data_IF_665745200106
#
_entry.id   IF_665745200106
#
_cell.length_a   1.000
_cell.length_b   1.000
_cell.length_c   1.000
_cell.angle_alpha   90.00
_cell.angle_beta   90.00
_cell.angle_gamma   90.00
#
_symmetry.space_group_name_H-M   'P 1'
#
loop_
_entity.id
_entity.type
_entity.pdbx_description
1 polymer ?
#
# COMPACT_ATOMS: atom_id res chain seq x y z
N UNK A 1 2.02 -8.08 22.93
CA UNK A 1 3.92 -8.73 22.69
C UNK A 1 4.29 -8.34 21.64
N UNK A 2 3.69 -8.41 20.43
CA UNK A 2 4.77 -8.32 18.97
C UNK A 2 5.25 -6.76 19.15
N UNK A 3 4.21 -6.05 19.42
CA UNK A 3 4.51 -3.80 19.13
C UNK A 3 5.64 -4.06 20.48
N UNK A 4 5.73 -5.04 21.52
CA UNK A 4 7.15 -4.65 22.32
C UNK A 4 8.51 -4.90 21.69
N UNK A 5 8.08 -6.21 21.11
CA UNK A 5 9.08 -6.81 20.21
C UNK A 5 9.52 -6.01 18.85
N UNK A 6 8.84 -5.48 18.42
CA UNK A 6 9.01 -4.42 17.32
C UNK A 6 9.86 -3.04 17.68
N UNK A 7 9.57 -2.64 19.08
CA UNK A 7 10.18 -1.47 19.84
C UNK A 7 11.49 -1.80 20.10
N UNK A 8 11.89 -3.09 20.31
CA UNK A 8 13.38 -3.68 20.77
C UNK A 8 13.88 -3.96 19.36
N UNK A 9 13.24 -4.24 18.19
CA UNK A 9 14.04 -4.68 17.46
C UNK A 9 14.38 -3.34 16.76
N UNK A 10 13.53 -2.29 16.36
CA UNK A 10 14.11 -0.51 16.30
C UNK A 10 15.12 -0.09 16.86
N UNK A 11 16.06 -0.91 17.99
CA UNK A 11 16.95 -0.39 18.90
C UNK A 11 18.30 -1.29 18.61
N UNK A 12 17.93 -2.37 18.22
CA UNK A 12 18.95 -3.05 17.51
C UNK A 12 19.85 -2.32 16.56
N UNK A 13 21.82 -3.48 16.66
CA UNK A 13 22.35 -2.87 16.07
C UNK A 13 22.12 -4.05 14.58
N UNK A 14 22.12 -3.22 13.05
CA UNK A 14 22.17 -4.15 11.73
C UNK A 14 23.23 -4.14 10.99
N UNK A 15 24.25 -3.90 11.98
CA UNK A 15 25.37 -4.00 10.76
C UNK A 15 25.69 -5.62 10.72
N UNK A 16 25.13 -6.46 11.01
CA UNK A 16 24.86 -7.96 10.51
C UNK A 16 23.77 -7.88 9.35
N UNK A 17 24.43 -8.12 8.05
CA UNK A 17 23.78 -8.46 6.95
C UNK A 17 22.53 -9.75 6.71
N UNK A 18 22.92 -10.88 7.54
CA UNK A 18 21.89 -12.01 7.73
C UNK A 18 20.85 -11.40 8.51
N UNK A 19 21.29 -10.69 9.52
CA UNK A 19 19.89 -9.99 10.13
C UNK A 19 19.39 -9.07 9.84
N UNK A 20 19.74 -8.30 9.75
CA UNK A 20 19.43 -7.25 8.67
C UNK A 20 18.22 -7.80 7.70
N UNK A 21 18.75 -8.54 6.66
CA UNK A 21 17.71 -9.31 5.43
C UNK A 21 16.50 -9.80 6.47
N UNK A 22 16.37 -11.29 7.17
CA UNK A 22 15.53 -11.42 7.55
C UNK A 22 14.71 -10.41 8.69
N UNK A 23 14.89 -9.86 9.26
CA UNK A 23 14.21 -8.61 9.55
C UNK A 23 13.61 -7.80 8.57
N UNK A 24 13.82 -7.55 7.59
CA UNK A 24 13.49 -6.72 6.45
C UNK A 24 12.17 -7.65 5.96
N UNK A 25 12.71 -9.16 6.14
CA UNK A 25 11.76 -10.17 5.30
C UNK A 25 10.34 -10.36 6.02
N UNK A 26 10.87 -10.22 7.31
CA UNK A 26 9.53 -10.94 8.17
C UNK A 26 8.60 -9.40 8.81
N UNK A 27 9.03 -8.22 8.21
CA UNK A 27 8.61 -6.93 8.63
C UNK A 27 7.49 -6.91 7.21
N UNK A 28 8.59 -7.01 6.17
CA UNK A 28 7.68 -6.86 4.89
C UNK A 28 6.12 -8.08 4.95
N UNK A 29 6.72 -9.19 5.23
CA UNK A 29 5.62 -10.17 5.43
C UNK A 29 4.30 -10.24 6.49
N UNK A 30 4.97 -9.02 7.42
CA UNK A 30 3.90 -8.90 8.70
C UNK A 30 3.07 -7.39 8.08
N UNK A 31 3.88 -6.69 7.39
CA UNK A 31 2.85 -5.51 6.59
C UNK A 31 1.72 -6.23 5.41
N UNK A 32 2.21 -7.03 4.71
CA UNK A 32 1.58 -8.46 3.80
C UNK A 32 0.13 -8.60 4.64
N UNK A 33 0.32 -9.05 5.52
CA UNK A 33 -0.74 -9.91 5.95
C UNK A 33 -2.04 -9.15 6.52
N UNK A 34 -3.36 -9.34 5.79
CA UNK A 34 -4.80 -8.29 5.85
C UNK A 34 -5.09 -7.93 7.42
N UNK A 35 -4.96 -9.21 8.08
CA UNK A 35 -5.22 -8.75 9.49
C UNK A 35 -4.36 -8.15 10.44
N UNK A 36 -3.38 -7.37 10.07
CA UNK A 36 -2.41 -6.75 10.86
C UNK A 36 -2.89 -5.71 11.07
N UNK A 37 -2.68 -5.34 12.48
CA UNK A 37 -3.82 -3.81 13.56
C UNK A 37 -2.92 -3.15 12.88
N UNK A 38 -3.58 -1.68 13.08
CA UNK A 38 -2.87 -0.36 12.36
C UNK A 38 -2.13 0.17 13.83
N UNK A 39 -2.14 0.17 14.85
CA UNK A 39 -0.89 0.06 15.77
C UNK A 39 0.60 -0.53 15.56
N UNK A 40 0.02 -1.58 14.89
CA UNK A 40 1.69 -2.46 14.21
C UNK A 40 1.69 -2.12 12.99
N UNK A 41 1.30 -1.86 12.00
CA UNK A 41 1.47 -1.03 10.69
C UNK A 41 2.35 -0.03 10.81
N UNK A 42 2.56 1.58 11.51
CA UNK A 42 2.79 2.13 12.63
C UNK A 42 4.42 1.76 12.84
N UNK A 43 4.16 0.49 13.65
CA UNK A 43 5.49 -0.23 14.19
C UNK A 43 6.65 -1.07 12.70
N UNK A 44 5.90 -1.56 12.10
CA UNK A 44 6.41 -1.71 10.87
C UNK A 44 7.63 -0.96 10.02
N UNK A 45 6.43 -0.12 9.94
CA UNK A 45 7.19 0.89 8.90
C UNK A 45 8.21 1.71 9.81
N UNK A 46 8.04 2.08 10.97
CA UNK A 46 9.39 2.48 12.04
C UNK A 46 10.74 1.33 11.91
N UNK A 47 10.46 0.26 11.91
CA UNK A 47 11.12 -0.55 11.74
C UNK A 47 11.95 -0.63 10.53
N UNK A 48 11.28 -1.11 9.58
CA UNK A 48 11.61 -0.51 8.13
C UNK A 48 12.28 0.76 7.89
N UNK A 49 12.00 2.10 8.65
CA UNK A 49 12.71 2.80 8.41
C UNK A 49 14.48 2.79 8.94
N UNK A 50 15.03 2.20 9.82
CA UNK A 50 15.86 1.91 10.66
C UNK A 50 16.69 0.68 9.93
N UNK A 51 16.08 0.02 9.60
CA UNK A 51 16.97 -0.92 8.25
C UNK A 51 17.06 -0.50 7.13
N UNK A 52 17.00 0.10 6.47
CA UNK A 52 16.89 0.47 4.45
C UNK A 52 17.40 2.08 4.87
N UNK A 53 18.27 1.93 3.46
CA UNK A 53 19.21 3.11 3.64
C UNK A 53 18.98 4.08 3.37
N UNK A 54 17.05 3.98 2.49
CA UNK A 54 16.76 5.34 1.63
C UNK A 54 15.43 4.95 1.91
N UNK A 55 14.83 6.48 2.06
CA UNK A 55 13.44 6.96 2.21
C UNK A 55 12.55 6.20 0.77
N UNK A 56 13.74 6.41 -0.21
CA UNK A 56 12.96 5.77 -2.01
C UNK A 56 12.97 4.33 -2.20
N UNK A 57 13.55 3.67 -0.98
CA UNK A 57 13.10 2.24 -0.73
C UNK A 57 12.09 1.66 0.57
N UNK A 58 11.74 2.43 0.93
CA UNK A 58 10.62 2.50 1.89
C UNK A 58 9.21 2.24 1.04
N UNK A 59 9.50 3.49 0.31
CA UNK A 59 8.79 4.15 -0.78
C UNK A 59 8.50 3.03 -1.61
N UNK A 60 9.18 2.40 -2.62
CA UNK A 60 8.89 1.33 -3.27
C UNK A 60 8.20 -0.09 -2.87
N UNK A 61 8.97 -0.19 -1.28
CA UNK A 61 8.37 -1.49 -0.48
C UNK A 61 7.10 -1.49 -0.54
N UNK A 62 6.56 -0.07 0.58
CA UNK A 62 5.23 0.08 1.08
C UNK A 62 4.38 -0.12 -0.58
N UNK A 63 4.04 0.82 -1.80
CA UNK A 63 4.05 0.40 -2.62
C UNK A 63 3.66 -0.97 -3.65
N UNK A 64 4.88 -2.03 -3.39
CA UNK A 64 4.70 -3.56 -3.62
C UNK A 64 3.51 -3.91 -2.57
N UNK A 65 3.73 -3.94 -1.56
CA UNK A 65 3.19 -4.23 -0.07
C UNK A 65 1.58 -3.71 -0.58
N UNK A 66 1.10 -2.99 -1.14
CA UNK A 66 -0.17 -2.38 -1.50
C UNK A 66 -0.82 -2.81 -2.86
N UNK A 67 0.34 -3.06 -3.56
CA UNK A 67 -0.16 -3.92 -5.09
C UNK A 67 -0.81 -5.43 -4.35
N UNK A 68 -0.17 -5.53 -3.71
CA UNK A 68 0.09 -7.32 -3.17
C UNK A 68 -1.29 -7.30 -2.34
N UNK A 69 -1.89 -6.69 -1.71
CA UNK A 69 -3.03 -6.23 -1.11
C UNK A 69 -4.25 -6.49 -1.74
N UNK A 70 -4.07 -5.54 -3.28
CA UNK A 70 -5.21 -5.22 -3.83
C UNK A 70 -5.04 -6.48 -5.13
N UNK A 71 -4.61 -6.92 -5.45
CA UNK A 71 -4.54 -8.11 -6.42
C UNK A 71 -5.24 -9.28 -6.59
N UNK A 72 -5.52 -9.61 -4.95
CA UNK A 72 -5.98 -10.75 -5.02
C UNK A 72 -8.21 -10.39 -5.27
N UNK A 73 -8.25 -8.75 -5.02
CA UNK A 73 -9.30 -8.75 -5.95
C UNK A 73 -9.82 -8.38 -7.31
N UNK A 74 -8.95 -8.27 -7.72
CA UNK A 74 -8.78 -8.44 -9.29
C UNK A 74 -8.99 -9.91 -9.83
N UNK A 75 -8.25 -10.92 -9.45
CA UNK A 75 -8.67 -12.47 -9.66
C UNK A 75 -9.93 -13.06 -9.63
N UNK A 76 -10.12 -12.10 -8.14
CA UNK A 76 -11.89 -12.37 -8.54
C UNK A 76 -13.06 -12.05 -9.74
N UNK A 77 -12.75 -10.45 -9.99
CA UNK A 77 -13.29 -9.49 -10.69
C UNK A 77 -13.21 -10.49 -12.57
N UNK A 78 -12.29 -11.23 -12.36
CA UNK A 78 -12.05 -11.73 -13.68
C UNK A 78 -12.53 -13.29 -13.78
N UNK A 79 -12.98 -13.85 -13.11
CA UNK A 79 -13.59 -15.31 -12.81
C UNK A 79 -15.27 -15.21 -13.28
N UNK A 80 -15.91 -13.66 -13.05
CA UNK A 80 -16.81 -13.42 -13.63
C UNK A 80 -16.70 -12.74 -15.11
N UNK A 81 -15.62 -12.83 -16.17
CA UNK A 81 -15.49 -12.20 -17.35
C UNK A 81 -15.23 -12.86 -18.22
N UNK A 82 -14.20 -13.81 -17.62
CA UNK A 82 -13.73 -15.06 -18.57
C UNK A 82 -15.22 -15.60 -19.52
N UNK A 83 -16.81 -15.48 -19.01
CA UNK A 83 -18.00 -15.84 -20.15
C UNK A 83 -17.87 -15.31 -21.24
N UNK A 84 -17.70 -14.24 -21.34
CA UNK A 84 -17.44 -13.45 -22.96
C UNK A 84 -16.46 -12.64 -23.09
N UNK A 85 -15.32 -13.47 -23.60
CA UNK A 85 -14.69 -12.50 -24.93
C UNK A 85 -13.10 -13.58 -25.34
N UNK A 86 -13.50 -14.57 -26.31
CA UNK A 86 -11.88 -14.94 -27.28
C UNK A 86 -11.12 -13.87 -27.58
N UNK A 87 -10.53 -13.91 -27.97
CA UNK A 87 -9.53 -13.60 -28.86
C UNK A 87 -8.14 -12.59 -28.67
N UNK A 88 -6.78 -12.65 -28.39
CA UNK A 88 -5.47 -12.51 -28.66
C UNK A 88 -4.96 -11.64 -27.90
N UNK A 89 -3.47 -12.78 -27.23
CA UNK A 89 -2.11 -12.13 -26.92
C UNK A 89 -1.57 -10.44 -27.60
N UNK A 90 -0.84 -10.32 -26.03
CA UNK A 90 0.15 -9.56 -25.68
C UNK A 90 0.24 -8.45 -26.49
N UNK A 91 0.33 -7.39 -24.89
CA UNK A 91 1.62 -6.46 -25.08
C UNK A 91 1.53 -6.07 -23.70
N UNK A 92 2.04 -6.32 -23.06
CA UNK A 92 3.14 -5.56 -21.17
C UNK A 92 3.81 -5.21 -21.34
N UNK A 93 3.08 -3.36 -21.92
CA UNK A 93 4.18 -2.39 -21.70
C UNK A 93 2.85 -1.42 -21.38
N UNK A 94 2.61 -0.57 -19.93
CA UNK A 94 1.86 0.68 -20.42
C UNK A 94 0.45 0.75 -20.37
N UNK A 95 -0.23 -0.70 -20.55
CA UNK A 95 -1.83 -0.49 -21.05
C UNK A 95 -2.39 -0.76 -19.59
N UNK A 96 -2.06 -0.89 -18.35
CA UNK A 96 -2.90 -1.18 -17.25
C UNK A 96 -4.03 0.19 -16.68
N UNK A 97 -4.25 1.15 -17.70
CA UNK A 97 -4.30 2.82 -17.47
C UNK A 97 -6.36 2.75 -17.40
N UNK A 98 -6.97 1.36 -17.62
CA UNK A 98 -7.96 1.26 -17.86
C UNK A 98 -9.38 0.49 -17.12
N UNK A 99 -8.46 -0.49 -16.11
CA UNK A 99 -9.16 -1.70 -15.80
C UNK A 99 -9.92 -1.28 -14.48
N UNK A 100 -11.05 -0.42 -14.55
CA UNK A 100 -12.21 0.35 -14.20
C UNK A 100 -12.01 1.42 -13.02
N UNK A 101 -11.67 2.41 -13.29
CA UNK A 101 -11.86 3.16 -12.13
C UNK A 101 -13.16 3.17 -11.45
N UNK A 102 -13.51 2.81 -10.22
CA UNK A 102 -14.89 2.09 -9.30
C UNK A 102 -14.97 1.52 -10.01
N UNK A 103 -14.76 0.35 -8.59
CA UNK A 103 -15.97 -0.75 -8.89
C UNK A 103 -17.35 -0.11 -9.15
N UNK A 104 -17.32 -0.80 -10.27
CA UNK A 104 -19.01 -0.68 -10.64
C UNK A 104 -19.78 -1.46 -9.96
N UNK A 105 -20.28 -0.67 -8.82
CA UNK A 105 -21.71 -0.75 -7.97
C UNK A 105 -21.45 -2.47 -7.98
N UNK A 106 -20.12 -3.24 -7.14
CA UNK A 106 -20.43 -4.28 -7.00
C UNK A 106 -21.53 -4.82 -5.73
N UNK A 107 -21.79 -6.24 -5.94
CA UNK A 107 -22.16 -6.92 -4.83
C UNK A 107 -21.96 -5.70 -3.26
N UNK A 108 -23.43 -6.07 -2.27
CA UNK A 108 -22.75 -4.98 -1.19
C UNK A 108 -21.81 -5.80 -0.38
N UNK A 109 -21.71 -7.05 -0.32
CA UNK A 109 -20.62 -7.72 0.26
C UNK A 109 -19.19 -7.77 0.03
N UNK A 110 -19.24 -7.86 -1.61
CA UNK A 110 -17.82 -7.46 -1.97
C UNK A 110 -17.30 -6.14 -2.31
N UNK A 111 -18.23 -5.28 -2.36
CA UNK A 111 -17.63 -3.32 -1.43
C UNK A 111 -17.43 -3.31 -0.09
N UNK A 112 -17.97 -4.24 0.50
CA UNK A 112 -17.44 -4.22 2.07
C UNK A 112 -15.93 -4.51 2.16
N UNK A 113 -15.92 -5.48 0.91
CA UNK A 113 -14.28 -6.30 1.31
C UNK A 113 -13.43 -5.00 0.56
N UNK A 114 -13.53 -4.77 -0.34
CA UNK A 114 -12.86 -3.70 -1.08
C UNK A 114 -12.57 -2.33 -0.56
N UNK A 115 -13.39 -1.76 0.64
CA UNK A 115 -13.46 -0.90 0.99
C UNK A 115 -12.66 -0.72 2.51
N UNK A 116 -12.62 -2.08 2.88
CA UNK A 116 -11.75 -2.57 4.31
C UNK A 116 -10.13 -2.46 3.54
N UNK A 117 -10.20 -2.93 2.24
CA UNK A 117 -8.80 -3.18 1.74
C UNK A 117 -7.99 -1.94 1.12
N UNK A 118 -8.76 -0.60 0.81
CA UNK A 118 -8.60 0.40 0.88
C UNK A 118 -8.34 1.21 2.43
N UNK A 119 -9.58 1.08 2.96
CA UNK A 119 -8.92 1.95 3.89
C UNK A 119 -7.37 1.72 4.41
N UNK A 120 -7.23 -0.10 4.46
CA UNK A 120 -5.78 -0.42 4.81
C UNK A 120 -4.86 -0.10 4.44
N UNK A 121 -4.88 0.08 2.68
CA UNK A 121 -3.65 0.90 2.12
C UNK A 121 -3.95 2.31 2.58
N UNK A 122 -4.75 3.03 2.43
CA UNK A 122 -4.49 4.73 3.11
C UNK A 122 -3.98 4.54 4.22
N UNK A 123 -3.90 3.86 5.55
CA UNK A 123 -3.17 3.28 6.72
C UNK A 123 -1.31 3.21 6.10
N UNK A 124 -1.45 2.68 5.42
CA UNK A 124 -0.25 2.04 4.92
C UNK A 124 0.85 3.65 4.19
N UNK A 125 -0.20 3.82 3.25
CA UNK A 125 0.50 5.11 2.80
C UNK A 125 0.39 6.57 3.56
N UNK A 126 -0.20 7.06 4.73
CA UNK A 126 -0.47 7.74 5.65
C UNK A 126 0.62 7.48 5.92
N UNK A 127 0.80 6.61 7.15
CA UNK A 127 2.37 5.71 7.83
C UNK A 127 3.67 5.92 7.03
N UNK A 128 3.41 5.64 5.69
CA UNK A 128 4.46 5.88 4.70
C UNK A 128 4.65 7.51 4.29
N UNK A 129 4.36 8.49 3.96
CA UNK A 129 3.89 9.73 4.01
C UNK A 129 4.75 10.51 5.53
N UNK A 130 4.43 9.97 6.36
CA UNK A 130 4.46 10.25 7.79
C UNK A 130 5.98 9.94 8.09
N UNK A 131 7.08 9.35 7.51
CA UNK A 131 8.07 8.78 7.27
C UNK A 131 9.07 9.46 6.22
N UNK A 132 8.55 10.24 5.23
CA UNK A 132 9.09 10.92 3.94
C UNK A 132 9.74 11.91 4.42
N UNK A 133 11.08 12.23 4.30
CA UNK A 133 10.95 13.96 4.50
C UNK A 133 12.10 14.12 3.32
N UNK A 134 12.04 13.19 2.32
CA UNK A 134 12.40 14.11 0.74
C UNK A 134 11.47 15.16 -0.27
N UNK A 135 11.68 15.46 -1.01
CA UNK A 135 10.83 16.40 -2.12
C UNK A 135 10.03 15.68 -2.79
N UNK A 136 8.67 16.00 -2.81
CA UNK A 136 7.66 14.91 -3.64
C UNK A 136 8.19 14.54 -5.04
N UNK A 137 8.86 15.81 -6.17
CA UNK A 137 9.21 15.39 -7.40
C UNK A 137 10.33 14.88 -7.69
N UNK A 138 10.91 14.23 -5.91
CA UNK A 138 12.30 13.67 -6.25
C UNK A 138 11.70 12.21 -6.28
N UNK A 139 10.50 11.74 -6.44
CA UNK A 139 10.12 10.31 -6.06
C UNK A 139 8.67 10.16 -7.38
N UNK A 140 9.04 9.70 -8.36
CA UNK A 140 8.39 9.24 -9.60
C UNK A 140 6.99 8.16 -9.03
N UNK A 141 7.69 7.25 -7.68
CA UNK A 141 6.43 6.23 -7.21
C UNK A 141 5.35 6.87 -6.44
N UNK A 142 5.98 8.07 -5.54
CA UNK A 142 4.71 8.92 -4.87
C UNK A 142 4.06 9.53 -6.13
N UNK A 143 4.09 10.13 -7.23
CA UNK A 143 3.10 10.38 -8.47
C UNK A 143 2.61 9.63 -7.99
N UNK A 144 2.98 8.39 -9.00
CA UNK A 144 1.73 6.62 -9.19
C UNK A 144 1.09 6.60 -7.96
N UNK A 145 1.68 6.75 -6.51
CA UNK A 145 0.44 6.89 -5.58
C UNK A 145 -0.66 7.87 -5.19
N UNK A 146 -0.32 9.08 -5.82
CA UNK A 146 -1.14 10.30 -5.76
C UNK A 146 -2.20 9.93 -6.75
N UNK A 147 -1.68 9.70 -8.00
CA UNK A 147 -2.66 9.17 -9.36
C UNK A 147 -3.50 8.04 -9.18
N UNK A 148 -3.09 7.06 -8.77
CA UNK A 148 -3.59 5.81 -8.45
C UNK A 148 -4.55 5.07 -7.29
N UNK A 149 -4.16 5.91 -6.32
CA UNK A 149 -4.84 5.54 -4.58
C UNK A 149 -5.15 7.03 -4.07
N UNK A 150 -4.50 8.04 -4.01
CA UNK A 150 -4.97 9.02 -3.10
C UNK A 150 -6.37 9.99 -3.83
N UNK A 151 -5.72 10.34 -5.27
CA UNK A 151 -7.33 10.81 -6.25
C UNK A 151 -8.00 10.12 -5.66
N UNK A 152 -8.50 8.96 -6.39
CA UNK A 152 -9.35 8.15 -6.53
C UNK A 152 -10.01 8.20 -5.28
N UNK A 153 -9.98 7.83 -4.11
CA UNK A 153 -10.17 8.13 -2.44
C UNK A 153 -10.79 9.12 -1.83
N UNK A 154 -10.34 10.08 -2.30
CA UNK A 154 -10.79 11.64 -1.83
C UNK A 154 -12.07 11.80 -2.83
N UNK A 155 -12.56 11.36 -3.96
CA UNK A 155 -13.82 11.09 -4.60
C UNK A 155 -14.88 10.41 -4.47
N UNK A 156 -14.64 9.12 -3.36
CA UNK A 156 -15.16 8.19 -3.06
C UNK A 156 -16.52 8.46 -2.02
N UNK A 157 -17.96 8.08 -1.90
CA UNK A 157 -18.86 8.70 -1.23
C UNK A 157 -18.48 8.46 0.27
N UNK A 158 -17.87 7.59 0.80
CA UNK A 158 -17.69 7.22 1.81
C UNK A 158 -17.15 7.63 2.28
N UNK A 159 -17.40 9.09 4.16
CA UNK A 159 -16.86 9.54 4.56
C UNK A 159 -15.66 9.47 5.13
N UNK A 160 -15.33 7.92 5.67
CA UNK A 160 -14.54 7.33 6.14
C UNK A 160 -13.01 7.22 5.30
N UNK A 161 -13.28 6.79 4.13
CA UNK A 161 -12.47 6.45 2.99
C UNK A 161 -11.78 7.28 2.45
N UNK A 162 -13.14 9.04 2.26
CA UNK A 162 -12.50 10.34 1.83
C UNK A 162 -11.73 10.98 2.92
N UNK A 163 -11.72 10.71 4.25
CA UNK A 163 -11.21 11.27 4.89
C UNK A 163 -9.64 11.13 5.19
N UNK A 164 -9.46 9.91 5.11
CA UNK A 164 -8.17 9.05 4.87
C UNK A 164 -7.51 9.52 3.55
N UNK A 165 -8.06 10.12 2.97
CA UNK A 165 -7.52 10.37 1.49
C UNK A 165 -6.79 11.72 1.51
N UNK A 166 -7.97 12.56 2.27
CA UNK A 166 -7.67 13.95 2.44
C UNK A 166 -6.49 13.93 3.40
N UNK A 167 -6.23 13.71 4.22
CA UNK A 167 -4.68 13.16 5.49
C UNK A 167 -3.60 12.88 4.11
N UNK A 168 -3.79 11.56 3.52
CA UNK A 168 -2.77 11.13 2.89
C UNK A 168 -2.82 12.31 1.54
N UNK A 169 -3.50 12.96 1.13
CA UNK A 169 -3.00 13.98 -0.38
C UNK A 169 -2.23 15.49 0.90
N UNK A 170 -2.78 15.34 2.11
CA UNK A 170 -2.38 16.81 2.69
C UNK A 170 -1.17 16.16 3.03
N UNK A 171 -0.47 15.09 3.49
CA UNK A 171 0.84 14.99 3.63
C UNK A 171 1.94 14.85 2.63
N UNK A 172 1.36 14.38 1.40
CA UNK A 172 2.01 14.57 -0.24
C UNK A 172 2.28 16.52 -0.35
N UNK A 173 1.36 17.30 0.51
CA UNK A 173 1.57 18.63 0.21
C UNK A 173 2.46 19.13 1.41
N UNK A 174 3.43 18.35 2.16
CA UNK A 174 4.45 18.56 2.89
C UNK A 174 5.06 18.18 2.51
N UNK A 175 5.36 17.13 2.14
CA UNK A 175 7.08 17.27 1.04
C UNK A 175 6.73 17.27 -0.19
#
# INVERSE_FOLDING_TARGET
VLGKLLRIAARLDYGDEIGRRRVYAVTRDMLAHPQLPPSLIVRCLDMLVEIMPSECELVRVVVEVITDLREPLEDDADADAEAAADTTQSTKSTQHSLQRALAKEMAPAEGTRADLVDMRCLALVVGMLERVRGDFEDNSTLEGVLADLIVPTVRRKKPAIREQGLVALGLCCLI
#
